data_IF_822212922115
#
_entry.id   IF_822212922115
#
_cell.length_a   1.000
_cell.length_b   1.000
_cell.length_c   1.000
_cell.angle_alpha   90.00
_cell.angle_beta   90.00
_cell.angle_gamma   90.00
#
_symmetry.space_group_name_H-M   'P 1'
#
loop_
_entity.id
_entity.type
_entity.pdbx_description
1 polymer ?
#
# COMPACT_ATOMS: atom_id res chain seq x y z
N UNK A 1 22.98 -27.04 33.30
CA UNK A 1 23.33 -26.46 31.64
C UNK A 1 21.48 -26.61 31.61
N UNK A 2 21.28 -25.38 31.43
CA UNK A 2 19.98 -24.82 31.31
C UNK A 2 19.75 -24.41 29.68
N UNK A 3 19.67 -25.58 28.85
CA UNK A 3 19.85 -25.88 27.64
C UNK A 3 18.21 -25.05 26.83
N UNK A 4 17.12 -25.16 27.95
CA UNK A 4 16.28 -24.44 27.07
C UNK A 4 15.80 -22.97 26.99
N UNK A 5 16.42 -22.24 28.54
CA UNK A 5 16.75 -20.87 28.59
C UNK A 5 17.65 -20.16 27.42
N UNK A 6 18.75 -21.11 27.87
CA UNK A 6 20.02 -20.82 26.48
C UNK A 6 19.68 -20.20 25.08
N UNK A 7 18.84 -21.54 24.37
CA UNK A 7 18.39 -21.34 23.39
C UNK A 7 17.40 -19.97 23.00
N UNK A 8 16.26 -19.93 23.83
CA UNK A 8 15.91 -18.84 23.73
C UNK A 8 16.26 -17.45 23.85
N UNK A 9 17.44 -17.27 24.64
CA UNK A 9 18.24 -16.32 24.78
C UNK A 9 19.12 -15.98 23.50
N UNK A 10 19.48 -16.90 22.68
CA UNK A 10 20.42 -16.83 21.37
C UNK A 10 19.27 -16.31 20.21
N UNK A 11 17.94 -16.92 20.15
CA UNK A 11 17.36 -16.33 19.19
C UNK A 11 16.54 -15.27 19.20
N UNK A 12 16.39 -14.92 20.99
CA UNK A 12 16.27 -13.22 21.18
C UNK A 12 17.65 -12.42 20.56
N UNK A 13 18.63 -12.79 20.59
CA UNK A 13 19.88 -11.69 19.95
C UNK A 13 19.17 -12.41 18.61
N UNK A 14 19.77 -13.23 18.02
CA UNK A 14 19.37 -13.04 16.81
C UNK A 14 18.47 -11.78 15.63
N UNK A 15 17.22 -12.36 16.49
CA UNK A 15 16.31 -11.23 16.38
C UNK A 15 16.37 -9.83 16.25
N UNK A 16 16.82 -9.39 17.76
CA UNK A 16 17.23 -7.99 17.71
C UNK A 16 18.84 -7.89 16.85
N UNK A 17 19.45 -8.37 16.16
CA UNK A 17 20.50 -8.57 15.40
C UNK A 17 19.94 -8.28 13.69
N UNK A 18 19.00 -9.04 13.51
CA UNK A 18 18.22 -8.92 12.33
C UNK A 18 17.31 -7.46 12.18
N UNK A 19 16.61 -6.92 12.90
CA UNK A 19 16.29 -5.80 13.42
C UNK A 19 17.01 -4.65 13.09
N UNK A 20 18.26 -4.70 13.73
CA UNK A 20 19.01 -3.40 13.23
C UNK A 20 19.54 -3.43 12.34
N UNK A 21 19.71 -5.02 11.67
CA UNK A 21 20.65 -4.92 10.05
C UNK A 21 19.07 -4.11 9.00
N UNK A 22 18.34 -4.91 9.61
CA UNK A 22 16.92 -4.13 8.63
C UNK A 22 16.83 -3.11 8.64
N UNK A 23 16.80 -2.14 9.93
CA UNK A 23 16.41 -0.74 10.14
C UNK A 23 17.93 0.24 9.60
N UNK A 24 19.09 -0.97 9.19
CA UNK A 24 20.24 -0.04 8.85
C UNK A 24 19.68 0.23 7.27
N UNK A 25 19.41 -0.82 6.66
CA UNK A 25 18.70 -0.91 5.26
C UNK A 25 17.64 -0.15 4.91
N UNK A 26 16.55 0.32 5.91
CA UNK A 26 15.62 1.13 5.79
C UNK A 26 15.76 2.18 5.62
N UNK A 27 16.96 2.51 6.53
CA UNK A 27 17.34 4.33 6.85
C UNK A 27 18.49 4.71 5.70
N UNK A 28 18.82 3.80 4.81
CA UNK A 28 20.05 4.25 3.85
C UNK A 28 18.98 4.12 2.55
N UNK A 29 17.92 3.25 2.59
CA UNK A 29 17.56 3.27 1.41
C UNK A 29 16.84 4.92 1.39
N UNK A 30 16.16 5.34 3.01
CA UNK A 30 15.33 6.21 2.83
C UNK A 30 16.15 7.64 2.42
N UNK A 31 17.44 7.41 3.08
CA UNK A 31 18.12 8.28 2.73
C UNK A 31 18.64 9.10 1.46
N UNK A 32 18.26 7.68 0.45
CA UNK A 32 18.83 7.75 -1.02
C UNK A 32 17.67 8.37 -1.44
N UNK A 33 15.86 7.93 -1.27
CA UNK A 33 14.92 9.05 -1.76
C UNK A 33 15.21 9.71 -1.40
N UNK A 34 15.35 10.04 -0.31
CA UNK A 34 15.40 11.54 0.12
C UNK A 34 16.14 12.77 -0.66
N UNK A 35 17.49 12.46 -1.35
CA UNK A 35 18.20 12.65 -2.44
C UNK A 35 17.76 12.72 -3.84
N UNK A 36 16.87 12.09 -4.34
CA UNK A 36 15.93 11.97 -4.82
C UNK A 36 14.73 12.93 -5.01
N UNK A 37 14.52 13.96 -4.21
CA UNK A 37 12.84 14.70 -3.81
C UNK A 37 11.82 13.88 -3.54
N UNK A 38 12.24 12.50 -2.99
CA UNK A 38 10.79 11.75 -2.32
C UNK A 38 11.17 11.88 -0.66
N UNK A 39 10.89 13.03 -0.05
CA UNK A 39 10.78 13.49 1.30
C UNK A 39 9.80 14.08 1.81
N UNK A 40 9.14 14.47 2.97
CA UNK A 40 8.37 14.84 3.39
C UNK A 40 7.48 14.02 3.72
N UNK A 41 7.01 12.74 3.55
CA UNK A 41 6.14 11.78 4.17
C UNK A 41 5.89 11.78 5.42
N UNK A 42 6.48 12.41 6.22
CA UNK A 42 5.74 13.15 7.18
C UNK A 42 4.65 13.65 7.54
N UNK A 43 4.42 14.44 6.47
CA UNK A 43 3.99 15.95 6.35
C UNK A 43 2.45 15.25 5.65
N UNK A 44 1.32 15.13 6.25
CA UNK A 44 0.13 14.41 5.35
C UNK A 44 -0.29 15.27 4.70
N UNK A 45 0.15 16.67 4.62
CA UNK A 45 -0.86 17.60 3.27
C UNK A 45 0.46 17.30 1.85
N UNK A 46 2.10 16.36 1.97
CA UNK A 46 2.16 16.31 1.54
C UNK A 46 2.41 14.72 1.04
N UNK A 47 2.42 13.86 2.22
CA UNK A 47 1.72 12.40 1.77
C UNK A 47 0.67 12.05 2.68
N UNK A 48 -0.64 11.72 1.83
CA UNK A 48 -1.61 11.34 2.23
C UNK A 48 -1.55 9.70 2.93
N UNK A 49 -2.67 9.49 4.09
CA UNK A 49 -2.73 8.13 4.81
C UNK A 49 -3.05 7.26 3.53
N UNK A 50 -3.86 7.53 2.44
CA UNK A 50 -3.96 6.99 1.38
C UNK A 50 -2.54 6.92 0.54
N UNK A 51 -2.30 7.72 0.01
CA UNK A 51 -1.06 7.34 -0.17
C UNK A 51 0.10 6.34 -0.13
N UNK A 52 0.16 6.46 1.28
CA UNK A 52 0.61 5.22 2.08
C UNK A 52 0.51 3.80 1.79
N UNK A 53 -1.15 4.04 1.94
CA UNK A 53 -1.96 2.59 1.73
C UNK A 53 -1.20 2.27 0.16
N UNK A 54 -1.10 2.79 -0.47
CA UNK A 54 -1.64 2.76 -2.45
C UNK A 54 0.20 2.40 -2.07
N UNK A 55 0.87 3.00 -1.61
CA UNK A 55 2.31 2.53 -1.99
C UNK A 55 3.27 1.41 -1.10
N UNK A 56 2.63 0.83 0.05
CA UNK A 56 2.69 -0.06 0.34
C UNK A 56 1.96 -1.15 -0.23
N UNK A 57 0.78 -1.12 -1.02
CA UNK A 57 0.60 -2.10 -1.66
C UNK A 57 1.44 -2.58 -3.15
N UNK A 58 1.93 -1.41 -3.37
CA UNK A 58 2.71 -1.37 -4.71
C UNK A 58 3.83 -2.17 -4.14
N UNK A 59 4.65 -1.67 -2.92
CA UNK A 59 5.69 -2.24 -2.88
C UNK A 59 5.62 -3.72 -2.72
N UNK A 60 4.56 -4.30 -1.83
CA UNK A 60 4.42 -5.92 -2.16
C UNK A 60 4.09 -6.34 -3.37
N UNK A 61 3.81 -5.61 -4.44
CA UNK A 61 3.57 -6.42 -5.93
C UNK A 61 4.84 -6.34 -6.24
N UNK A 62 5.80 -5.28 -6.16
CA UNK A 62 7.42 -5.34 -6.48
C UNK A 62 8.05 -6.39 -6.23
N UNK A 63 7.28 -6.82 -4.70
CA UNK A 63 8.65 -7.75 -4.20
C UNK A 63 9.82 -7.24 -3.30
N UNK A 64 9.34 -5.57 -2.64
CA UNK A 64 10.41 -4.73 -1.93
C UNK A 64 10.50 -4.70 -0.49
N UNK A 65 11.19 -5.79 0.33
CA UNK A 65 10.46 -5.82 1.75
C UNK A 65 11.15 -4.62 2.26
N UNK A 66 12.23 -3.96 1.86
CA UNK A 66 12.77 -3.10 2.46
C UNK A 66 12.03 -1.39 2.21
N UNK A 67 10.74 -1.27 1.14
CA UNK A 67 10.06 -0.37 0.78
C UNK A 67 8.80 -0.55 1.87
N UNK A 68 8.30 -2.21 1.66
CA UNK A 68 7.09 -2.23 2.34
C UNK A 68 7.76 -1.84 4.21
N UNK A 69 8.93 -2.20 4.59
CA UNK A 69 8.95 -1.96 6.05
C UNK A 69 9.02 -0.67 6.51
N UNK A 70 9.45 0.44 5.09
CA UNK A 70 9.99 1.78 5.30
C UNK A 70 8.27 2.43 5.20
N UNK A 71 7.26 1.80 4.66
CA UNK A 71 5.72 2.55 4.61
C UNK A 71 4.93 1.64 5.83
N UNK A 72 5.26 0.66 6.00
CA UNK A 72 4.87 0.23 7.53
C UNK A 72 5.23 0.77 8.55
N UNK A 73 6.45 1.18 8.65
CA UNK A 73 7.19 2.36 9.90
C UNK A 73 6.36 3.62 9.72
N UNK A 74 6.22 4.31 8.64
CA UNK A 74 5.66 5.69 8.33
C UNK A 74 4.22 5.72 8.56
N UNK A 75 3.35 5.02 8.59
CA UNK A 75 2.07 4.31 8.83
C UNK A 75 1.48 3.80 10.35
N UNK A 76 2.87 3.20 11.22
CA UNK A 76 3.21 3.06 12.49
C UNK A 76 3.38 4.55 12.87
N UNK A 77 4.29 5.34 12.76
CA UNK A 77 4.11 6.87 13.44
C UNK A 77 3.26 7.43 13.05
N UNK A 78 2.48 7.51 12.51
CA UNK A 78 1.13 8.47 11.90
C UNK A 78 0.31 7.55 12.88
N UNK A 79 0.41 6.50 13.62
CA UNK A 79 -0.77 5.93 14.28
C UNK A 79 -1.97 5.23 13.35
N UNK A 80 -1.50 5.15 12.12
CA UNK A 80 -2.33 4.41 11.48
C UNK A 80 -2.51 2.98 10.92
N UNK A 81 -3.42 2.14 10.53
CA UNK A 81 -3.04 1.03 10.11
C UNK A 81 -3.03 0.68 8.26
N UNK A 82 -2.70 -0.26 8.08
CA UNK A 82 -2.56 -0.64 6.51
C UNK A 82 -4.14 -1.57 6.14
N UNK A 83 -5.03 -0.84 6.52
CA UNK A 83 -6.33 -1.61 6.04
C UNK A 83 -6.64 -0.57 4.95
N UNK A 84 -7.23 -0.67 4.17
CA UNK A 84 -8.22 0.44 3.48
C UNK A 84 -9.08 1.29 3.73
N UNK A 85 -9.65 2.36 4.00
CA UNK A 85 -10.89 3.24 4.52
C UNK A 85 -11.94 1.54 3.72
N UNK A 86 -13.10 1.90 4.66
CA UNK A 86 -13.75 1.54 4.47
C UNK A 86 -14.96 1.34 3.14
N UNK A 87 -15.03 2.51 3.09
CA UNK A 87 -15.55 3.52 1.58
C UNK A 87 -14.34 3.00 0.50
N UNK A 88 -13.27 2.94 0.55
CA UNK A 88 -12.72 2.21 -0.47
C UNK A 88 -12.97 0.34 -0.69
N UNK A 89 -13.07 0.12 -0.06
CA UNK A 89 -13.20 -1.41 0.30
C UNK A 89 -15.06 -1.57 -0.46
N UNK A 90 -15.72 -0.72 0.11
CA UNK A 90 -16.85 -0.84 -0.65
C UNK A 90 -16.91 -0.53 -2.18
N UNK A 91 -16.20 0.52 -2.37
CA UNK A 91 -16.16 0.80 -3.70
C UNK A 91 -15.75 -0.39 -4.65
N UNK A 92 -14.60 -0.82 -4.42
CA UNK A 92 -13.68 -1.81 -5.05
C UNK A 92 -14.86 -2.52 -5.17
N UNK A 93 -15.36 -3.51 -4.05
CA UNK A 93 -16.56 -4.98 -4.19
C UNK A 93 -17.56 -4.17 -5.17
N UNK A 94 -18.32 -3.34 -4.53
CA UNK A 94 -19.06 -2.81 -5.75
C UNK A 94 -18.81 -3.04 -7.32
N UNK A 95 -17.95 -2.58 -7.74
CA UNK A 95 -17.07 -2.40 -8.86
C UNK A 95 -16.89 -4.01 -9.78
N UNK A 96 -16.73 -4.35 -8.42
CA UNK A 96 -16.38 -5.95 -9.28
C UNK A 96 -18.36 -6.77 -8.92
N UNK A 97 -19.05 -6.75 -8.38
CA UNK A 97 -19.86 -7.18 -8.38
C UNK A 97 -20.51 -6.33 -9.85
N UNK A 98 -20.19 -5.15 -9.71
CA UNK A 98 -20.87 -4.39 -11.16
C UNK A 98 -20.54 -5.33 -12.41
N UNK A 99 -19.06 -5.10 -12.68
CA UNK A 99 -18.10 -6.23 -13.69
C UNK A 99 -18.82 -7.78 -14.00
N UNK A 100 -18.98 -8.24 -13.10
CA UNK A 100 -19.87 -9.32 -13.08
C UNK A 100 -21.19 -9.64 -13.52
N UNK A 101 -21.58 -8.66 -12.95
CA UNK A 101 -22.93 -8.43 -13.66
C UNK A 101 -22.92 -7.83 -15.33
N UNK A 102 -22.12 -6.69 -15.47
CA UNK A 102 -21.41 -6.36 -16.93
C UNK A 102 -21.53 -7.33 -17.56
N UNK A 103 -20.08 -8.70 -16.97
CA UNK A 103 -20.47 -9.97 -17.57
C UNK A 103 -21.32 -10.92 -18.00
N UNK A 104 -22.29 -10.75 -17.52
CA UNK A 104 -23.12 -11.81 -17.26
C UNK A 104 -24.08 -11.34 -18.54
N UNK A 105 -24.77 -10.23 -18.71
CA UNK A 105 -24.84 -9.64 -19.90
C UNK A 105 -24.40 -9.60 -20.91
N UNK A 106 -23.09 -9.35 -21.05
CA UNK A 106 -22.76 -9.43 -22.44
C UNK A 106 -22.47 -10.99 -23.15
N UNK A 107 -22.30 -12.19 -21.82
CA UNK A 107 -22.66 -13.17 -22.78
C UNK A 107 -23.66 -13.73 -22.56
N UNK A 108 -25.00 -13.54 -22.25
CA UNK A 108 -26.28 -13.66 -23.23
C UNK A 108 -26.40 -12.68 -23.95
N UNK A 109 -25.90 -11.70 -24.33
CA UNK A 109 -26.67 -10.63 -25.57
C UNK A 109 -25.44 -11.35 -27.01
N UNK A 110 -24.06 -11.15 -26.52
CA UNK A 110 -22.91 -11.57 -27.34
C UNK A 110 -21.87 -12.54 -26.48
N UNK A 111 -22.43 -13.58 -27.15
CA UNK A 111 -21.23 -14.67 -26.45
C UNK A 111 -20.06 -14.68 -27.30
N UNK A 112 -18.97 -14.94 -26.31
CA UNK A 112 -17.79 -14.87 -27.08
C UNK A 112 -16.91 -13.89 -27.53
N UNK A 113 -17.62 -12.63 -26.60
CA UNK A 113 -17.01 -11.16 -27.14
C UNK A 113 -15.81 -10.79 -25.56
N UNK A 114 -14.39 -11.11 -26.13
CA UNK A 114 -13.78 -10.64 -25.74
C UNK A 114 -13.62 -9.91 -24.90
N UNK A 115 -13.10 -9.25 -23.43
CA UNK A 115 -13.45 -8.14 -22.77
C UNK A 115 -12.70 -6.78 -23.52
N UNK A 116 -12.88 -4.95 -23.53
CA UNK A 116 -11.47 -4.58 -23.68
C UNK A 116 -10.80 -4.76 -22.50
N UNK A 117 -9.65 -4.85 -22.78
CA UNK A 117 -8.85 -4.88 -21.63
C UNK A 117 -8.25 -3.01 -21.48
N UNK A 118 -8.66 -3.37 -20.32
CA UNK A 118 -8.39 -2.13 -19.19
C UNK A 118 -7.25 -2.22 -18.42
N UNK A 119 -5.77 -2.87 -19.38
CA UNK A 119 -4.74 -2.98 -18.33
C UNK A 119 -3.64 -2.22 -18.73
N UNK A 120 -2.82 -1.39 -17.72
CA UNK A 120 -2.48 -1.76 -16.45
C UNK A 120 -2.17 0.00 -15.77
N UNK A 121 -2.17 0.83 -16.37
CA UNK A 121 -1.43 2.28 -15.76
C UNK A 121 -2.61 3.27 -16.14
N UNK A 122 -3.71 3.40 -15.18
CA UNK A 122 -4.41 4.90 -14.94
C UNK A 122 -3.08 5.79 -14.72
N UNK A 123 -2.54 6.74 -15.60
CA UNK A 123 -1.70 7.88 -15.36
C UNK A 123 -1.85 8.12 -13.76
N UNK A 124 -1.10 8.46 -12.90
CA UNK A 124 -0.82 9.24 -11.58
C UNK A 124 -1.93 10.11 -11.52
N UNK A 125 -1.88 11.11 -12.06
CA UNK A 125 -2.79 12.04 -12.47
C UNK A 125 -3.76 11.51 -12.29
N UNK A 126 -4.66 10.95 -12.60
CA UNK A 126 -6.10 10.20 -12.82
C UNK A 126 -6.65 9.56 -11.13
N UNK A 127 -5.19 8.38 -10.84
CA UNK A 127 -5.39 8.01 -9.32
C UNK A 127 -5.64 9.60 -8.50
N UNK A 128 -4.83 10.74 -8.75
CA UNK A 128 -5.07 11.92 -8.17
C UNK A 128 -6.14 12.47 -8.06
N UNK A 129 -6.84 12.76 -9.29
CA UNK A 129 -7.84 13.44 -9.74
C UNK A 129 -8.78 12.01 -8.97
N UNK A 130 -9.13 10.85 -9.04
CA UNK A 130 -9.71 10.31 -8.19
C UNK A 130 -9.98 10.89 -6.53
N UNK A 131 -8.49 10.37 -6.09
CA UNK A 131 -8.36 10.39 -4.61
C UNK A 131 -9.07 11.86 -4.34
N UNK A 132 -8.64 13.30 -5.14
CA UNK A 132 -9.48 14.36 -4.44
C UNK A 132 -10.54 14.16 -4.75
N UNK A 133 -11.20 13.89 -5.59
CA UNK A 133 -12.87 13.44 -5.66
C UNK A 133 -13.48 13.04 -5.06
N UNK A 134 -12.69 11.55 -4.16
CA UNK A 134 -13.00 10.95 -2.74
C UNK A 134 -13.25 11.79 -1.72
N UNK A 135 -11.99 12.59 -1.76
CA UNK A 135 -12.34 13.82 -0.31
C UNK A 135 -13.78 14.36 0.04
N UNK A 136 -14.01 13.81 1.06
CA UNK A 136 -15.23 14.36 1.54
C UNK A 136 -15.85 16.32 1.77
N UNK A 137 -14.09 16.64 1.91
CA UNK A 137 -14.13 18.08 1.77
C UNK A 137 -14.41 19.11 0.21
N UNK A 138 -14.60 17.89 -0.79
CA UNK A 138 -14.65 18.63 -2.13
C UNK A 138 -15.79 18.58 -2.52
N UNK A 139 -16.96 18.07 -1.63
CA UNK A 139 -18.59 18.41 -1.76
C UNK A 139 -18.72 19.55 -0.59
N UNK A 140 -18.21 21.17 -0.81
CA UNK A 140 -18.24 22.22 -0.30
C UNK A 140 -19.83 22.00 0.44
N UNK A 141 -19.94 22.75 1.46
CA UNK A 141 -20.93 24.09 2.48
C UNK A 141 -20.38 25.04 1.69
#
# INVERSE_FOLDING_TARGET
>A
MNAPLDAITLAAHADATAIMDFSAAMATKMHQAAMKGHAGWDNPTLCSDASLRVLLREAVAKGDPIDVGNYAMMMHTRGIGTAMPEAYTTIVMQNQDMRAALRAVLDEVAPGSTPISIDSSLPRSVIDQVARAADPKSFGA
#
